data_IF_564369457648
#
_entry.id   IF_564369457648
#
_cell.length_a   1.000
_cell.length_b   1.000
_cell.length_c   1.000
_cell.angle_alpha   90.00
_cell.angle_beta   90.00
_cell.angle_gamma   90.00
#
_symmetry.space_group_name_H-M   'P 1'
#
loop_
_entity.id
_entity.type
_entity.pdbx_description
1 polymer ?
#
# COMPACT_ATOMS: atom_id res chain seq x y z
N UNK A 1 -16.69 -1.09 30.77
CA UNK A 1 -15.10 -1.64 29.92
C UNK A 1 -15.12 -1.24 28.72
N UNK A 2 -14.21 -0.55 28.50
CA UNK A 2 -13.44 0.25 27.05
C UNK A 2 -12.78 -0.74 26.39
N UNK A 3 -14.22 -1.02 24.94
CA UNK A 3 -13.27 -2.04 24.23
C UNK A 3 -12.51 -1.30 23.42
N UNK A 4 -11.01 -1.37 23.49
CA UNK A 4 -10.11 -0.49 23.05
C UNK A 4 -10.40 -1.37 21.49
N UNK A 5 -10.96 -0.62 20.91
CA UNK A 5 -11.43 -0.78 19.28
C UNK A 5 -9.75 -1.02 18.56
N UNK A 6 -9.10 -1.94 18.61
CA UNK A 6 -8.09 -1.72 17.61
C UNK A 6 -8.72 -1.72 16.40
N UNK A 7 -8.00 -0.91 15.54
CA UNK A 7 -8.03 -0.18 14.36
C UNK A 7 -7.26 -0.69 13.48
N UNK A 8 -6.76 -1.03 11.85
CA UNK A 8 -5.95 -1.42 11.37
C UNK A 8 -6.28 -3.06 11.21
N UNK A 9 -5.27 -3.47 9.80
CA UNK A 9 -5.35 -5.28 9.46
C UNK A 9 -3.87 -5.51 9.44
N UNK A 10 -4.19 -6.99 9.76
CA UNK A 10 -3.37 -7.90 9.51
C UNK A 10 -3.63 -9.21 9.04
N UNK A 11 -2.79 -9.63 7.98
CA UNK A 11 -3.48 -11.02 7.05
C UNK A 11 -3.59 -12.20 7.84
N UNK A 12 -2.55 -11.75 9.57
CA UNK A 12 -3.05 -13.47 10.14
C UNK A 12 -4.37 -13.33 10.81
N UNK A 13 -4.71 -12.13 10.69
CA UNK A 13 -6.09 -11.92 11.21
C UNK A 13 -7.54 -12.87 10.81
N UNK A 14 -7.00 -13.42 9.66
CA UNK A 14 -8.07 -14.54 8.60
C UNK A 14 -9.30 -13.33 8.21
N UNK A 15 -9.62 -11.73 8.58
CA UNK A 15 -10.53 -11.06 8.07
C UNK A 15 -10.42 -10.26 6.78
N UNK A 16 -10.77 -10.72 5.26
CA UNK A 16 -10.54 -10.06 4.26
C UNK A 16 -10.47 -8.41 4.67
N UNK A 17 -9.69 -7.25 4.04
CA UNK A 17 -9.27 -6.25 4.40
C UNK A 17 -10.30 -5.42 4.05
N UNK A 18 -11.19 -5.40 2.53
CA UNK A 18 -11.76 -4.64 2.52
C UNK A 18 -13.10 -4.71 3.60
N UNK A 19 -13.48 -5.74 4.28
CA UNK A 19 -14.48 -6.15 5.48
C UNK A 19 -13.71 -5.28 6.88
N UNK A 20 -12.58 -5.48 6.87
CA UNK A 20 -11.77 -4.69 7.91
C UNK A 20 -11.97 -3.44 7.80
N UNK A 21 -11.37 -3.10 6.76
CA UNK A 21 -11.96 -1.27 6.76
C UNK A 21 -13.44 -0.87 6.39
N UNK A 22 -14.38 -1.51 6.29
CA UNK A 22 -16.01 -0.93 6.20
C UNK A 22 -16.45 -1.04 7.50
N UNK A 23 -15.52 -2.51 8.41
CA UNK A 23 -16.33 -2.58 9.97
C UNK A 23 -15.32 -1.21 10.68
N UNK A 24 -14.00 -1.13 10.52
CA UNK A 24 -13.43 0.66 11.18
C UNK A 24 -14.21 1.16 10.75
N UNK A 25 -14.36 1.57 9.51
CA UNK A 25 -14.97 2.82 9.20
C UNK A 25 -16.31 3.61 10.14
N UNK A 26 -17.26 2.31 10.32
CA UNK A 26 -18.41 1.92 11.33
C UNK A 26 -18.10 2.80 12.74
N UNK A 27 -17.40 1.57 13.21
CA UNK A 27 -16.31 2.26 14.47
C UNK A 27 -16.07 3.48 14.75
N UNK A 28 -15.25 3.66 13.86
CA UNK A 28 -15.19 5.11 13.80
C UNK A 28 -16.17 6.64 13.95
N UNK A 29 -16.76 5.56 13.07
CA UNK A 29 -18.29 6.84 12.90
C UNK A 29 -18.85 6.97 14.24
N UNK A 30 -19.28 5.39 14.92
CA UNK A 30 -19.80 5.66 15.90
C UNK A 30 -18.65 6.31 17.40
N UNK A 31 -17.54 5.98 17.10
CA UNK A 31 -16.30 6.20 18.46
C UNK A 31 -16.01 8.11 18.09
N UNK A 32 -16.53 8.64 17.01
CA UNK A 32 -16.42 10.02 16.63
C UNK A 32 -14.81 10.21 16.87
N UNK A 33 -14.10 9.06 16.29
CA UNK A 33 -12.29 9.27 15.75
C UNK A 33 -12.72 9.86 14.03
N UNK A 34 -12.54 11.02 13.92
CA UNK A 34 -12.52 11.71 13.20
C UNK A 34 -11.10 11.66 12.08
N UNK A 35 -10.29 11.08 12.73
CA UNK A 35 -8.53 10.54 11.92
C UNK A 35 -8.58 9.26 11.24
N UNK A 36 -9.49 8.20 11.77
CA UNK A 36 -9.48 6.96 11.20
C UNK A 36 -10.70 7.33 10.44
N UNK A 37 -11.79 7.59 10.38
CA UNK A 37 -13.11 8.13 9.87
C UNK A 37 -12.53 8.72 8.23
N UNK A 38 -11.94 9.73 8.62
CA UNK A 38 -11.00 10.40 7.50
C UNK A 38 -10.40 9.20 6.52
N UNK A 39 -9.48 9.04 7.28
CA UNK A 39 -8.52 8.17 6.68
C UNK A 39 -9.07 6.84 5.74
N UNK A 40 -9.61 5.97 6.18
CA UNK A 40 -10.32 4.99 6.11
C UNK A 40 -11.71 5.43 5.14
N UNK A 41 -12.43 6.41 5.06
CA UNK A 41 -12.69 7.01 3.68
C UNK A 41 -12.31 7.40 2.62
N UNK A 42 -11.18 7.80 2.59
CA UNK A 42 -10.27 8.68 1.81
C UNK A 42 -10.15 6.91 0.81
N UNK A 43 -9.50 6.04 1.26
CA UNK A 43 -8.87 4.55 1.02
C UNK A 43 -10.00 4.37 0.48
N UNK A 44 -11.58 4.03 0.73
CA UNK A 44 -12.63 3.57 -0.06
C UNK A 44 -13.08 4.04 -0.97
N UNK A 45 -12.80 5.31 -0.72
CA UNK A 45 -12.88 6.65 -2.13
C UNK A 45 -12.24 6.69 -3.25
N UNK A 46 -10.92 5.93 -3.44
CA UNK A 46 -10.00 5.22 -3.86
C UNK A 46 -10.60 4.41 -4.80
N UNK A 47 -11.57 3.11 -4.54
CA UNK A 47 -11.77 1.76 -4.88
C UNK A 47 -12.34 2.40 -6.46
N UNK A 48 -13.46 2.96 -6.90
CA UNK A 48 -14.35 2.91 -8.02
C UNK A 48 -13.29 3.50 -9.08
N UNK A 49 -11.91 4.09 -9.04
CA UNK A 49 -11.06 4.47 -10.05
C UNK A 49 -9.97 4.09 -9.93
N UNK A 50 -9.33 3.21 -9.15
CA UNK A 50 -8.33 2.57 -8.53
C UNK A 50 -8.47 0.55 -8.76
N UNK A 51 -9.42 0.47 -8.61
CA UNK A 51 -9.72 -1.21 -8.54
C UNK A 51 -10.83 -1.12 -9.58
N UNK A 52 -10.19 -1.12 -10.77
CA UNK A 52 -10.96 -1.78 -11.90
C UNK A 52 -10.99 -2.98 -13.04
N UNK A 53 -11.78 -3.33 -13.47
CA UNK A 53 -11.70 -4.38 -14.45
C UNK A 53 -12.09 -4.03 -15.91
N UNK A 54 -11.24 -4.91 -17.35
CA UNK A 54 -11.28 -4.12 -18.46
C UNK A 54 -12.74 -5.49 -18.29
N UNK A 55 -13.83 -4.64 -19.60
CA UNK A 55 -14.65 -4.61 -20.33
C UNK A 55 -15.10 -4.79 -21.85
N UNK A 56 -16.00 -5.08 -22.78
CA UNK A 56 -15.69 -4.78 -23.70
C UNK A 56 -17.49 -4.22 -24.01
N UNK A 57 -17.89 -3.30 -24.73
CA UNK A 57 -18.81 -2.73 -24.83
C UNK A 57 -19.45 -3.07 -25.86
N UNK A 58 -20.99 -2.83 -26.44
CA UNK A 58 -21.42 -4.12 -27.85
C UNK A 58 -20.74 -3.46 -28.70
N UNK A 59 -20.58 -2.04 -28.69
CA UNK A 59 -19.69 -1.63 -30.14
C UNK A 59 -18.51 -2.27 -30.35
N UNK A 60 -17.96 -3.38 -29.92
CA UNK A 60 -16.68 -3.76 -29.64
C UNK A 60 -15.51 -2.94 -29.41
N UNK A 61 -15.73 -1.62 -28.28
CA UNK A 61 -14.70 -1.15 -27.89
C UNK A 61 -14.38 -1.55 -26.95
N UNK A 62 -12.54 -1.29 -26.32
CA UNK A 62 -12.65 -1.73 -25.11
C UNK A 62 -12.56 -0.62 -24.11
N UNK A 63 -13.05 -1.04 -22.87
CA UNK A 63 -13.41 -0.09 -21.52
C UNK A 63 -12.99 -0.93 -20.59
N UNK A 64 -13.66 0.06 -19.18
CA UNK A 64 -13.24 -0.64 -17.51
C UNK A 64 -14.23 -0.01 -16.99
N UNK A 65 -14.62 -0.87 -16.15
CA UNK A 65 -15.35 -0.39 -15.27
C UNK A 65 -15.32 -0.85 -13.27
N UNK A 66 -15.61 -0.03 -12.32
CA UNK A 66 -15.14 -0.47 -11.59
C UNK A 66 -15.16 -2.12 -10.84
N UNK A 67 -14.48 -2.48 -10.30
CA UNK A 67 -14.85 -4.08 -9.34
C UNK A 67 -15.85 -3.87 -8.84
N UNK A 68 -16.99 -4.94 -7.67
CA UNK A 68 -17.65 -5.00 -7.05
C UNK A 68 -16.81 -5.19 -5.67
N UNK A 69 -17.24 -5.42 -4.67
CA UNK A 69 -16.78 -5.59 -3.28
C UNK A 69 -16.04 -6.85 -3.32
N UNK A 70 -16.98 -8.30 -3.97
CA UNK A 70 -16.81 -9.30 -4.03
C UNK A 70 -15.68 -9.76 -4.97
N UNK A 71 -14.92 -8.59 -5.84
CA UNK A 71 -14.28 -8.76 -7.03
C UNK A 71 -13.00 -8.63 -6.42
N UNK A 72 -12.91 -7.58 -5.34
CA UNK A 72 -11.80 -6.47 -4.65
C UNK A 72 -10.75 -7.53 -4.09
N UNK A 73 -9.56 -7.81 -4.67
CA UNK A 73 -8.56 -8.72 -3.69
C UNK A 73 -7.27 -7.62 -2.37
N UNK A 74 -7.20 -8.41 -1.40
CA UNK A 74 -6.19 -7.59 -0.82
C UNK A 74 -5.17 -6.61 -1.18
N UNK A 75 -4.48 -7.42 -2.48
CA UNK A 75 -3.64 -6.62 -3.01
C UNK A 75 -4.06 -5.78 -3.52
N UNK A 76 -4.74 -5.65 -4.11
CA UNK A 76 -5.01 -4.33 -4.86
C UNK A 76 -5.79 -3.19 -3.93
N UNK A 77 -6.58 -3.38 -2.82
CA UNK A 77 -6.58 -2.78 -1.78
C UNK A 77 -5.29 -2.20 -1.44
N UNK A 78 -4.32 -2.75 -0.92
CA UNK A 78 -2.54 -2.65 -0.12
C UNK A 78 -2.11 -1.93 -1.43
N UNK A 79 -2.51 -2.14 -2.46
CA UNK A 79 -1.72 -1.66 -3.68
C UNK A 79 -2.18 0.11 -3.29
N UNK A 80 -3.60 -0.02 -3.50
CA UNK A 80 -4.26 1.96 -3.25
C UNK A 80 -3.65 2.79 -2.12
N UNK A 81 -3.45 1.53 -0.78
CA UNK A 81 -3.37 2.52 0.64
C UNK A 81 -1.94 2.38 0.44
N UNK A 82 -0.85 1.95 -0.06
CA UNK A 82 0.63 2.23 -0.34
C UNK A 82 0.77 2.94 -1.14
N UNK A 83 0.02 3.93 -2.24
CA UNK A 83 -0.03 5.06 -3.31
C UNK A 83 -0.26 6.20 -2.75
N UNK A 84 -1.08 6.02 -1.75
CA UNK A 84 -1.80 6.90 -0.53
C UNK A 84 -0.57 7.66 0.15
N UNK A 85 0.23 6.26 1.44
CA UNK A 85 1.06 6.60 1.85
C UNK A 85 2.48 7.48 1.12
N UNK A 86 2.81 6.77 0.00
CA UNK A 86 3.53 8.09 -0.90
C UNK A 86 3.49 9.12 -1.16
N UNK A 87 1.88 9.48 -1.67
CA UNK A 87 1.77 10.73 -1.82
C UNK A 87 1.75 11.19 -0.11
N UNK A 88 1.18 11.14 0.45
CA UNK A 88 1.49 11.70 1.99
C UNK A 88 2.92 11.86 2.33
N UNK A 89 3.58 10.54 2.17
CA UNK A 89 5.34 11.16 2.57
C UNK A 89 5.69 11.78 1.57
N UNK A 90 5.63 12.55 0.10
CA UNK A 90 5.92 13.43 -0.18
C UNK A 90 5.45 14.49 0.07
N UNK A 91 4.21 15.15 0.67
CA UNK A 91 3.25 16.08 1.02
C UNK A 91 3.95 16.71 2.51
N UNK A 92 4.78 15.73 3.10
CA UNK A 92 5.42 15.52 4.48
C UNK A 92 6.48 16.20 4.32
N UNK A 93 7.52 15.69 3.45
CA UNK A 93 9.10 15.97 2.55
C UNK A 93 8.80 17.75 2.57
N UNK A 94 8.14 17.88 1.39
CA UNK A 94 7.17 18.76 1.34
C UNK A 94 6.94 20.18 2.44
N UNK A 95 6.20 19.72 3.11
CA UNK A 95 6.18 20.73 4.44
C UNK A 95 6.89 20.40 5.61
N UNK A 96 8.13 19.60 5.42
CA UNK A 96 9.10 19.66 6.69
C UNK A 96 8.57 18.73 7.59
N UNK A 97 7.72 17.80 7.32
CA UNK A 97 7.06 17.50 8.34
C UNK A 97 7.60 15.66 8.86
N UNK A 98 7.82 14.96 10.07
CA UNK A 98 8.44 13.94 9.71
C UNK A 98 7.06 12.84 10.06
N UNK A 99 6.05 13.17 9.84
CA UNK A 99 5.33 12.57 9.89
C UNK A 99 3.66 12.95 10.22
N UNK A 100 2.58 12.29 9.62
CA UNK A 100 1.22 12.39 10.38
C UNK A 100 0.37 11.67 10.69
N UNK A 101 -0.58 12.24 11.24
CA UNK A 101 -1.87 11.03 11.98
C UNK A 101 -2.31 9.69 10.66
N UNK A 102 -2.87 10.50 9.57
CA UNK A 102 -3.51 10.51 8.40
C UNK A 102 -1.93 8.91 8.25
N UNK A 103 -0.89 9.23 7.93
CA UNK A 103 -0.16 8.72 7.50
C UNK A 103 0.15 7.21 8.43
N UNK A 104 0.21 7.58 9.52
CA UNK A 104 0.01 6.49 10.71
C UNK A 104 -1.12 5.51 10.84
N UNK A 105 -2.39 6.25 10.15
CA UNK A 105 -3.53 5.22 10.09
C UNK A 105 -3.33 4.32 8.82
N UNK A 106 -2.73 4.81 7.63
CA UNK A 106 -2.72 4.18 6.59
C UNK A 106 -1.64 2.91 6.60
N UNK A 107 -0.26 3.72 7.05
CA UNK A 107 0.12 2.08 7.44
C UNK A 107 -0.25 1.11 8.55
N UNK A 108 -1.46 1.41 9.55
CA UNK A 108 -1.92 0.36 10.15
C UNK A 108 -2.62 -0.58 9.23
N UNK A 109 -2.92 -0.66 7.93
CA UNK A 109 -3.78 -1.17 7.29
C UNK A 109 -2.73 -2.00 5.93
N UNK A 110 -1.41 -1.54 6.17
CA UNK A 110 -0.53 -2.32 5.44
C UNK A 110 -0.24 -4.11 6.12
N UNK A 111 0.74 -4.95 5.66
CA UNK A 111 1.41 -5.49 6.03
C UNK A 111 2.29 -5.23 6.53
N UNK A 112 3.24 -6.16 7.31
CA UNK A 112 4.56 -5.79 7.91
C UNK A 112 5.49 -5.13 6.63
N UNK A 113 6.05 -4.04 6.06
CA UNK A 113 7.06 -3.11 4.97
C UNK A 113 8.31 -3.96 5.72
N UNK A 114 9.00 -4.60 3.97
CA UNK A 114 10.38 -4.89 4.35
C UNK A 114 10.97 -3.54 4.40
N UNK A 115 11.94 -3.58 5.74
CA UNK A 115 12.80 -2.22 5.81
C UNK A 115 14.07 -2.20 5.10
N UNK A 116 14.34 -0.56 4.99
CA UNK A 116 15.44 -0.94 4.23
C UNK A 116 16.88 -1.87 4.60
N UNK A 117 17.22 -2.10 5.80
CA UNK A 117 18.33 -3.02 5.97
C UNK A 117 17.66 -4.17 5.42
N UNK A 118 16.51 -5.17 5.52
CA UNK A 118 15.81 -6.34 4.89
C UNK A 118 16.16 -6.35 3.40
N UNK A 119 15.83 -5.26 3.00
CA UNK A 119 15.78 -5.07 1.23
C UNK A 119 17.35 -5.32 0.95
N UNK A 120 18.01 -4.18 1.58
CA UNK A 120 19.79 -4.53 1.51
C UNK A 120 20.32 -5.69 1.55
N UNK A 121 19.98 -6.43 2.50
CA UNK A 121 20.17 -7.60 2.83
C UNK A 121 20.31 -8.59 1.67
N UNK A 122 18.65 -8.95 1.20
CA UNK A 122 18.57 -9.44 0.95
C UNK A 122 19.55 -9.26 -0.53
N UNK A 123 19.20 -8.15 -1.63
CA UNK A 123 19.79 -7.53 -2.12
C UNK A 123 21.37 -8.33 -2.95
N UNK A 124 22.39 -8.10 -1.41
CA UNK A 124 23.47 -8.40 -1.72
C UNK A 124 23.62 -9.77 -1.30
N UNK A 125 22.66 -10.81 -1.29
CA UNK A 125 22.64 -12.13 -1.09
C UNK A 125 22.41 -12.87 -2.58
N UNK A 126 21.27 -11.77 -3.08
CA UNK A 126 20.63 -12.42 -3.98
C UNK A 126 20.70 -11.69 -5.19
N UNK A 127 21.52 -11.13 -5.55
CA UNK A 127 21.44 -9.96 -7.28
C UNK A 127 23.10 -9.28 -6.92
N UNK A 128 23.41 -9.96 -8.33
CA UNK A 128 24.67 -9.71 -8.65
C UNK A 128 24.55 -8.63 -9.70
N UNK A 129 25.22 -7.14 -9.22
CA UNK A 129 24.63 -6.32 -9.92
C UNK A 129 25.52 -6.11 -11.16
N UNK A 130 26.57 -6.62 -10.98
CA UNK A 130 27.26 -6.71 -12.39
C UNK A 130 26.91 -7.43 -13.66
N UNK A 131 25.40 -7.75 -13.35
CA UNK A 131 25.03 -8.22 -14.43
C UNK A 131 24.11 -7.29 -14.99
N UNK A 132 23.86 -6.40 -14.87
CA UNK A 132 22.81 -5.33 -14.78
C UNK A 132 23.64 -4.35 -15.52
N UNK A 133 23.28 -3.41 -16.81
CA UNK A 133 23.95 -2.11 -17.03
C UNK A 133 23.89 -0.83 -16.81
N UNK A 134 22.65 -0.79 -14.93
CA UNK A 134 22.54 0.57 -14.51
C UNK A 134 22.16 -1.19 -12.88
N UNK A 135 22.27 -0.42 -11.78
CA UNK A 135 21.86 -1.29 -10.35
C UNK A 135 20.00 -0.88 -10.44
N UNK A 136 19.31 0.15 -11.22
CA UNK A 136 18.37 0.46 -11.37
C UNK A 136 17.26 -1.28 -12.03
N UNK A 137 17.88 -1.80 -13.30
CA UNK A 137 17.80 -2.94 -13.11
C UNK A 137 17.19 -4.15 -12.35
N UNK A 138 17.76 -3.91 -11.17
CA UNK A 138 17.83 -5.07 -10.43
C UNK A 138 16.42 -4.59 -9.61
N UNK A 139 15.81 -3.81 -9.70
CA UNK A 139 14.44 -3.78 -9.20
C UNK A 139 13.21 -4.48 -10.03
N UNK A 140 13.40 -4.80 -10.58
CA UNK A 140 12.24 -6.33 -11.15
C UNK A 140 12.30 -7.04 -10.10
N UNK A 141 13.42 -7.87 -9.99
CA UNK A 141 14.20 -8.96 -9.34
C UNK A 141 13.78 -8.61 -7.34
N UNK A 142 14.02 -7.78 -7.03
CA UNK A 142 13.46 -7.31 -5.31
C UNK A 142 12.27 -7.17 -5.54
N UNK A 143 11.34 -6.06 -5.84
CA UNK A 143 9.69 -6.33 -6.24
C UNK A 143 9.32 -7.44 -6.19
N UNK A 144 9.89 -8.78 -7.12
CA UNK A 144 9.23 -9.76 -7.58
C UNK A 144 9.41 -10.64 -6.00
N UNK A 145 10.50 -10.51 -5.11
CA UNK A 145 10.37 -11.54 -4.01
C UNK A 145 9.75 -10.38 -2.77
N UNK A 146 9.69 -9.67 -2.70
CA UNK A 146 9.17 -8.76 -1.60
C UNK A 146 7.85 -8.41 -2.25
N UNK A 147 6.95 -8.53 -3.47
CA UNK A 147 6.02 -8.28 -3.67
C UNK A 147 5.47 -7.30 -3.56
N UNK A 148 4.00 -7.34 -2.47
CA UNK A 148 3.65 -5.93 -2.24
C UNK A 148 4.08 -5.52 -0.92
N UNK A 149 4.95 -5.94 0.15
CA UNK A 149 5.50 -6.16 1.68
C UNK A 149 6.71 -4.73 1.66
N UNK A 150 6.93 -4.35 0.04
CA UNK A 150 8.13 -3.32 -0.39
C UNK A 150 7.79 -1.96 -0.98
N UNK A 151 8.46 -1.05 -0.59
CA UNK A 151 8.22 0.46 -1.10
C UNK A 151 9.45 0.55 -2.40
N UNK A 152 8.74 0.61 -3.21
CA UNK A 152 9.73 1.07 -4.50
C UNK A 152 10.52 2.08 -4.55
N UNK A 153 9.96 3.21 -3.75
CA UNK A 153 11.34 4.09 -3.73
C UNK A 153 12.23 3.54 -2.37
N UNK A 154 12.33 2.88 -1.42
CA UNK A 154 12.95 2.21 -0.52
C UNK A 154 14.40 1.40 -1.29
N UNK A 155 13.42 0.53 -1.88
CA UNK A 155 14.03 -0.68 -2.99
C UNK A 155 15.10 0.59 -4.18
N UNK A 156 14.65 1.21 -4.68
CA UNK A 156 15.84 2.25 -5.12
C UNK A 156 16.63 3.30 -4.76
N UNK A 157 16.23 3.77 -3.15
CA UNK A 157 17.21 4.15 -2.35
C UNK A 157 18.34 2.78 -2.17
N UNK A 158 18.48 1.78 -1.82
CA UNK A 158 18.87 0.64 -1.60
C UNK A 158 19.84 0.62 -2.79
N UNK A 159 19.44 0.59 -3.78
CA UNK A 159 19.68 -0.10 -5.28
C UNK A 159 21.14 1.47 -5.13
N UNK A 160 20.31 2.32 -5.06
CA UNK A 160 21.30 3.43 -5.69
C UNK A 160 22.56 3.46 -4.45
N UNK A 161 22.47 3.51 -3.25
CA UNK A 161 23.57 2.92 -2.28
C UNK A 161 24.41 1.96 -2.27
N UNK A 162 23.90 0.74 -2.88
CA UNK A 162 24.88 -0.36 -3.32
C UNK A 162 25.60 -0.05 -4.73
N UNK A 163 25.29 0.79 -5.20
CA UNK A 163 26.38 1.67 -6.66
C UNK A 163 26.85 2.64 -6.77
N UNK A 164 26.97 3.15 -5.14
CA UNK A 164 27.67 4.13 -4.97
C UNK A 164 29.30 4.33 -3.86
#
# INVERSE_FOLDING_TARGET
MSDTTTYGWNEASGIPLIVKLRSDLKAAILGRNETVKGAVRIIISEFPTKITQPITLESGKKSSRPKQDEEITNDEIITVIMGLCKSEKQTLEFTGQPTSDYLQVLESYLPRMATEEEIMAWAKENIDLSQFKSPMQAMGPIMKHFGKTADGNVVKKVLGSLAG
#
